data_IF_686678757458
#
_entry.id   IF_686678757458
#
_cell.length_a   1.000
_cell.length_b   1.000
_cell.length_c   1.000
_cell.angle_alpha   90.00
_cell.angle_beta   90.00
_cell.angle_gamma   90.00
#
_symmetry.space_group_name_H-M   'P 1'
#
loop_
_entity.id
_entity.type
_entity.pdbx_description
1 polymer ?
#
# COMPACT_ATOMS: atom_id res chain seq x y z
N UNK A 1 27.75 -17.15 -9.86
CA UNK A 1 26.58 -18.03 -8.20
C UNK A 1 26.57 -16.87 -7.68
N UNK A 2 27.37 -15.85 -7.21
CA UNK A 2 26.57 -14.81 -6.38
C UNK A 2 25.72 -13.82 -7.15
N UNK A 3 25.83 -13.86 -8.75
CA UNK A 3 24.96 -12.78 -9.38
C UNK A 3 23.31 -13.56 -9.38
N UNK A 4 23.16 -15.09 -9.46
CA UNK A 4 22.14 -15.62 -9.64
C UNK A 4 21.42 -15.88 -8.44
N UNK A 5 22.02 -15.90 -6.99
CA UNK A 5 21.89 -15.82 -6.09
C UNK A 5 21.21 -14.42 -5.69
N UNK A 6 21.77 -13.47 -6.03
CA UNK A 6 21.10 -11.82 -5.75
C UNK A 6 19.96 -11.83 -6.51
N UNK A 7 19.84 -12.06 -8.02
CA UNK A 7 18.87 -12.05 -8.97
C UNK A 7 17.71 -12.63 -8.17
N UNK A 8 17.72 -13.64 -7.52
CA UNK A 8 16.64 -14.62 -7.12
C UNK A 8 16.12 -14.25 -5.43
N UNK A 9 16.93 -13.82 -4.84
CA UNK A 9 16.74 -12.95 -3.49
C UNK A 9 16.22 -11.49 -4.31
N UNK A 10 16.59 -11.28 -5.26
CA UNK A 10 16.01 -9.47 -5.36
C UNK A 10 14.40 -9.84 -5.61
N UNK A 11 14.41 -10.57 -6.76
CA UNK A 11 13.18 -11.34 -7.09
C UNK A 11 12.06 -11.40 -6.26
N UNK A 12 12.39 -12.16 -4.93
CA UNK A 12 11.43 -12.45 -3.62
C UNK A 12 11.44 -11.50 -2.83
N UNK A 13 11.92 -10.32 -2.71
CA UNK A 13 11.72 -9.28 -2.27
C UNK A 13 10.87 -8.25 -2.66
N UNK A 14 10.64 -8.35 -4.60
CA UNK A 14 9.15 -7.94 -4.84
C UNK A 14 7.79 -7.34 -3.93
N UNK A 15 7.41 -6.52 -4.18
CA UNK A 15 6.56 -6.04 -2.92
C UNK A 15 5.54 -6.98 -4.24
N UNK A 16 5.00 -7.42 -5.21
CA UNK A 16 4.15 -8.36 -6.14
C UNK A 16 4.38 -9.92 -5.70
N UNK A 17 5.35 -10.12 -4.88
CA UNK A 17 6.01 -11.56 -4.69
C UNK A 17 5.80 -11.34 -3.43
N UNK A 18 6.16 -11.10 -2.95
CA UNK A 18 5.85 -10.79 -0.66
C UNK A 18 5.84 -9.50 -0.51
N UNK A 19 5.11 -9.43 0.56
CA UNK A 19 5.24 -8.20 1.17
C UNK A 19 5.51 -7.74 2.68
N UNK A 20 6.11 -6.77 3.18
CA UNK A 20 6.89 -6.90 4.31
C UNK A 20 5.66 -6.81 5.69
N UNK A 21 5.94 -7.41 6.72
CA UNK A 21 5.09 -7.54 8.06
C UNK A 21 4.75 -6.35 8.51
N UNK A 22 4.24 -5.47 8.98
CA UNK A 22 4.10 -4.51 9.94
C UNK A 22 4.20 -4.70 11.75
N UNK A 23 4.35 -6.08 11.39
CA UNK A 23 3.90 -6.69 12.90
C UNK A 23 5.04 -6.73 13.81
N UNK A 24 5.16 -5.60 15.15
CA UNK A 24 6.36 -5.77 15.44
C UNK A 24 6.74 -7.61 16.41
N UNK A 25 6.19 -8.14 16.23
CA UNK A 25 6.83 -9.42 16.41
C UNK A 25 7.14 -10.28 15.61
N UNK A 26 7.46 -10.01 13.91
CA UNK A 26 7.62 -10.22 12.52
C UNK A 26 8.88 -10.33 12.27
N UNK A 27 9.82 -10.38 13.20
CA UNK A 27 10.76 -10.11 12.64
C UNK A 27 12.39 -11.05 13.23
N UNK A 28 13.56 -11.08 12.46
CA UNK A 28 14.16 -12.47 11.96
C UNK A 28 15.94 -11.86 12.58
N UNK A 29 16.62 -12.18 13.23
CA UNK A 29 18.24 -11.87 13.32
C UNK A 29 18.95 -12.94 12.60
N UNK A 30 19.24 -11.95 10.87
CA UNK A 30 20.15 -12.43 9.89
C UNK A 30 21.21 -12.08 9.92
N UNK A 31 22.59 -13.02 10.19
CA UNK A 31 24.05 -12.35 10.03
C UNK A 31 24.52 -11.31 11.36
N UNK A 32 23.51 -10.79 12.38
CA UNK A 32 23.41 -10.16 13.58
C UNK A 32 22.54 -8.83 12.99
N UNK A 33 21.85 -8.76 11.99
CA UNK A 33 21.21 -7.64 11.53
C UNK A 33 19.65 -8.09 11.96
N UNK A 34 18.95 -7.69 12.62
CA UNK A 34 17.15 -7.39 12.56
C UNK A 34 16.75 -7.41 11.38
N UNK A 35 15.95 -7.77 10.68
CA UNK A 35 15.66 -7.95 9.35
C UNK A 35 13.89 -8.54 9.53
N UNK A 36 12.97 -7.48 9.28
CA UNK A 36 11.94 -7.36 9.11
C UNK A 36 11.39 -8.76 8.24
N UNK A 37 10.25 -9.82 8.68
CA UNK A 37 9.88 -10.58 8.06
C UNK A 37 8.58 -10.26 6.38
N UNK A 38 9.20 -10.43 5.53
CA UNK A 38 7.99 -10.51 4.61
C UNK A 38 7.32 -11.93 4.60
N UNK A 39 6.05 -11.93 3.92
CA UNK A 39 5.35 -13.16 3.98
C UNK A 39 5.30 -12.94 2.04
N UNK A 40 5.34 -14.38 1.23
CA UNK A 40 4.48 -14.68 0.27
C UNK A 40 3.15 -14.04 0.29
N UNK A 41 3.30 -12.90 -1.39
CA UNK A 41 1.39 -13.41 -1.61
C UNK A 41 0.85 -14.17 -2.36
N UNK A 42 2.04 -15.05 -3.41
CA UNK A 42 1.82 -16.39 -4.06
C UNK A 42 2.60 -17.37 -3.55
N UNK A 43 2.31 -18.57 -3.68
CA UNK A 43 2.87 -19.79 -3.53
C UNK A 43 4.22 -19.74 -4.23
N UNK A 44 5.31 -20.39 -3.76
CA UNK A 44 7.06 -20.23 -4.05
C UNK A 44 6.42 -20.77 -5.50
N UNK A 45 5.85 -22.04 -5.34
CA UNK A 45 5.61 -22.54 -7.15
C UNK A 45 5.12 -21.58 -8.14
N UNK A 46 4.44 -20.89 -7.69
CA UNK A 46 3.43 -20.04 -8.59
C UNK A 46 4.61 -18.85 -8.87
N UNK A 47 4.81 -18.02 -7.80
CA UNK A 47 6.70 -17.24 -7.85
C UNK A 47 7.42 -18.04 -9.04
N UNK A 48 8.05 -18.81 -9.18
CA UNK A 48 8.64 -19.58 -9.67
C UNK A 48 8.39 -19.97 -11.36
N UNK A 49 7.21 -19.86 -11.55
CA UNK A 49 6.19 -19.40 -13.09
C UNK A 49 6.50 -18.08 -13.51
N UNK A 50 6.27 -17.11 -12.53
CA UNK A 50 6.89 -15.61 -12.66
C UNK A 50 8.12 -15.54 -13.14
N UNK A 51 8.93 -16.25 -12.11
CA UNK A 51 10.54 -15.29 -12.37
C UNK A 51 10.63 -16.36 -13.54
N UNK A 52 10.50 -17.47 -14.11
CA UNK A 52 11.00 -18.44 -15.26
C UNK A 52 10.46 -17.29 -16.69
N UNK A 53 9.08 -17.00 -16.70
CA UNK A 53 8.05 -15.92 -17.89
C UNK A 53 9.28 -14.51 -17.91
N UNK A 54 9.77 -13.96 -16.75
CA UNK A 54 10.12 -13.04 -16.33
C UNK A 54 11.50 -12.51 -16.79
N UNK A 55 12.64 -13.67 -16.58
CA UNK A 55 13.79 -13.93 -16.19
C UNK A 55 14.62 -14.79 -17.46
N UNK A 56 14.88 -14.57 -18.25
CA UNK A 56 15.35 -15.37 -19.14
C UNK A 56 17.04 -16.03 -19.06
N UNK A 57 17.66 -14.63 -18.56
CA UNK A 57 18.90 -14.68 -18.72
C UNK A 57 19.58 -15.42 -17.36
N UNK A 58 19.11 -15.36 -16.82
CA UNK A 58 19.70 -16.06 -15.56
C UNK A 58 18.77 -17.04 -14.90
N UNK A 59 18.12 -18.03 -15.73
CA UNK A 59 17.51 -19.27 -15.74
C UNK A 59 18.08 -20.25 -14.74
N UNK A 60 17.21 -20.49 -13.41
CA UNK A 60 17.71 -21.25 -11.84
C UNK A 60 16.06 -22.20 -12.37
N UNK A 61 17.01 -23.61 -11.93
CA UNK A 61 16.01 -24.83 -11.51
C UNK A 61 15.04 -24.70 -10.80
N UNK A 62 13.79 -25.30 -10.49
CA UNK A 62 12.64 -24.64 -9.49
C UNK A 62 13.23 -24.97 -7.81
N UNK A 63 14.29 -26.04 -7.57
CA UNK A 63 15.27 -26.46 -6.27
C UNK A 63 15.87 -25.75 -6.02
N UNK A 64 16.84 -24.93 -7.07
CA UNK A 64 17.70 -23.70 -6.11
C UNK A 64 16.83 -22.59 -6.11
N UNK A 65 16.16 -21.97 -6.83
CA UNK A 65 15.18 -21.07 -6.62
C UNK A 65 14.56 -21.32 -5.70
N UNK A 66 13.92 -22.31 -5.06
CA UNK A 66 13.52 -22.56 -3.12
C UNK A 66 14.49 -22.78 -2.65
N UNK A 67 15.56 -23.16 -2.89
CA UNK A 67 17.22 -22.91 -1.39
C UNK A 67 17.49 -21.54 -1.75
N UNK A 68 17.38 -20.33 -2.61
CA UNK A 68 17.91 -19.11 -2.49
C UNK A 68 16.88 -18.34 -2.13
N UNK A 69 16.01 -18.40 -1.79
CA UNK A 69 15.18 -17.93 -1.04
C UNK A 69 15.66 -17.05 0.20
N UNK A 70 15.21 -15.93 0.73
CA UNK A 70 15.83 -15.38 2.02
C UNK A 70 14.85 -15.82 3.54
N UNK A 71 15.96 -16.01 4.29
CA UNK A 71 15.43 -16.11 5.77
C UNK A 71 14.00 -15.74 5.84
N UNK A 72 14.25 -14.26 6.13
CA UNK A 72 13.42 -13.34 6.05
C UNK A 72 11.94 -12.99 5.13
N UNK A 73 12.04 -14.45 4.40
CA UNK A 73 10.95 -14.39 3.25
C UNK A 73 10.32 -15.61 3.57
N UNK A 74 8.92 -15.48 4.55
CA UNK A 74 7.65 -16.28 5.08
C UNK A 74 7.04 -16.90 3.94
N UNK A 75 6.84 -18.29 4.36
CA UNK A 75 5.65 -18.51 3.26
C UNK A 75 4.66 -18.74 3.90
N UNK A 76 3.39 -18.29 2.82
CA UNK A 76 1.88 -17.39 2.88
C UNK A 76 1.49 -18.44 4.11
N UNK A 77 1.70 -19.97 4.15
CA UNK A 77 1.41 -20.74 5.28
C UNK A 77 1.70 -19.92 6.76
N UNK A 78 2.74 -19.40 6.68
CA UNK A 78 3.42 -18.67 8.14
C UNK A 78 3.17 -17.21 8.42
N UNK A 79 1.85 -16.64 7.40
CA UNK A 79 1.90 -15.18 7.82
C UNK A 79 0.80 -15.06 8.45
N UNK A 80 1.57 -14.66 9.99
CA UNK A 80 0.22 -14.46 10.94
C UNK A 80 -0.99 -13.91 10.56
N UNK A 81 -2.09 -13.90 11.36
CA UNK A 81 -3.40 -13.32 10.57
C UNK A 81 -3.54 -12.73 10.04
N UNK A 82 -3.80 -12.83 8.71
CA UNK A 82 -3.89 -11.44 7.89
C UNK A 82 -4.90 -10.95 8.40
N UNK A 83 -4.20 -9.23 8.34
CA UNK A 83 -4.68 -8.40 9.14
C UNK A 83 -4.53 -6.86 7.84
N UNK A 84 -5.63 -6.58 7.70
CA UNK A 84 -5.55 -6.01 6.39
C UNK A 84 -6.10 -6.40 4.81
N UNK A 85 -6.49 -7.31 4.95
CA UNK A 85 -6.63 -7.74 3.29
C UNK A 85 -7.97 -7.21 2.65
N UNK A 86 -7.39 -6.68 1.28
CA UNK A 86 -8.53 -5.97 0.24
C UNK A 86 -9.96 -6.86 0.51
N UNK A 87 -10.96 -5.89 0.87
CA UNK A 87 -12.28 -6.39 0.84
C UNK A 87 -12.70 -6.92 0.03
N UNK A 88 -12.41 -6.63 -1.37
CA UNK A 88 -13.18 -6.85 -2.32
C UNK A 88 -12.20 -8.14 -3.15
N UNK A 89 -10.57 -8.46 -2.78
CA UNK A 89 -10.23 -9.80 -3.25
C UNK A 89 -10.88 -10.71 -2.44
N UNK A 90 -10.79 -10.46 -1.06
CA UNK A 90 -11.28 -11.29 0.08
C UNK A 90 -12.86 -11.58 -0.06
N UNK A 91 -13.70 -11.01 -0.28
CA UNK A 91 -15.43 -11.28 -0.69
C UNK A 91 -15.00 -12.15 -1.88
N UNK A 92 -14.51 -11.52 -3.15
CA UNK A 92 -14.49 -12.43 -4.80
C UNK A 92 -13.59 -13.86 -4.33
N UNK A 93 -12.42 -13.55 -3.60
CA UNK A 93 -11.83 -15.49 -3.65
C UNK A 93 -12.92 -15.99 -2.47
N UNK A 94 -13.68 -15.60 -1.40
CA UNK A 94 -14.80 -16.55 -1.19
C UNK A 94 -15.93 -17.10 -2.13
N UNK A 95 -15.91 -16.07 -3.03
CA UNK A 95 -17.47 -16.49 -4.12
C UNK A 95 -16.79 -17.70 -4.72
N UNK A 96 -15.10 -17.34 -5.53
CA UNK A 96 -14.18 -18.36 -6.44
C UNK A 96 -14.44 -19.82 -5.60
N UNK A 97 -13.86 -19.50 -4.43
CA UNK A 97 -13.94 -20.81 -3.83
C UNK A 97 -15.44 -21.47 -3.64
N UNK A 98 -16.06 -20.84 -3.07
CA UNK A 98 -17.24 -21.31 -3.29
C UNK A 98 -17.98 -22.23 -4.20
N UNK A 99 -17.61 -21.45 -5.76
CA UNK A 99 -18.12 -21.80 -6.76
C UNK A 99 -17.09 -23.39 -7.44
N UNK A 100 -15.67 -23.06 -6.85
CA UNK A 100 -15.07 -24.22 -6.99
C UNK A 100 -15.27 -25.26 -6.44
N UNK A 101 -15.64 -25.54 -4.78
CA UNK A 101 -16.22 -26.71 -4.13
C UNK A 101 -17.13 -27.43 -5.26
N UNK A 102 -17.64 -26.76 -6.29
CA UNK A 102 -18.73 -27.58 -6.87
C UNK A 102 -18.28 -27.92 -8.29
N UNK A 103 -18.09 -26.75 -8.63
CA UNK A 103 -17.18 -26.79 -10.11
C UNK A 103 -16.36 -26.82 -10.42
N UNK A 104 -15.55 -28.05 -10.33
CA UNK A 104 -14.26 -28.07 -10.41
C UNK A 104 -13.60 -27.03 -11.81
N UNK A 105 -13.82 -27.03 -12.59
CA UNK A 105 -12.99 -26.26 -13.79
C UNK A 105 -12.87 -24.74 -13.35
N UNK A 106 -14.03 -24.37 -12.33
CA UNK A 106 -13.60 -22.76 -12.03
C UNK A 106 -12.15 -22.62 -11.55
N UNK A 107 -11.02 -21.94 -11.44
CA UNK A 107 -10.28 -20.88 -11.44
C UNK A 107 -10.57 -21.03 -10.15
N UNK A 108 -9.50 -21.07 -8.76
CA UNK A 108 -9.61 -20.13 -7.51
C UNK A 108 -8.76 -19.13 -7.75
N UNK A 109 -7.66 -19.36 -8.42
CA UNK A 109 -6.44 -18.06 -8.96
C UNK A 109 -7.43 -16.99 -8.86
N UNK A 110 -7.49 -15.53 -8.86
CA UNK A 110 -7.72 -14.69 -9.86
C UNK A 110 -7.49 -14.11 -10.94
N UNK A 111 -6.28 -14.29 -11.46
CA UNK A 111 -5.44 -14.39 -12.69
C UNK A 111 -6.02 -15.30 -13.66
N UNK A 112 -5.88 -16.31 -13.31
CA UNK A 112 -6.48 -17.76 -14.13
C UNK A 112 -7.98 -17.60 -14.39
N UNK A 113 -8.77 -16.89 -13.66
CA UNK A 113 -10.06 -16.69 -13.71
C UNK A 113 -10.28 -15.71 -14.38
N UNK A 114 -9.30 -14.64 -14.27
CA UNK A 114 -9.83 -13.15 -14.94
C UNK A 114 -9.25 -13.54 -16.68
N UNK A 115 -8.46 -14.31 -16.66
CA UNK A 115 -7.81 -15.29 -18.29
C UNK A 115 -9.13 -16.15 -18.67
N UNK A 116 -10.33 -16.45 -17.90
CA UNK A 116 -11.03 -17.53 -18.39
C UNK A 116 -12.11 -16.41 -19.48
N UNK A 117 -12.03 -15.35 -18.64
CA UNK A 117 -13.50 -14.40 -18.89
C UNK A 117 -12.95 -13.11 -19.99
N UNK A 118 -12.04 -12.56 -19.96
CA UNK A 118 -11.26 -11.46 -20.71
C UNK A 118 -10.54 -11.70 -21.56
N UNK A 119 -10.50 -11.28 -22.88
CA UNK A 119 -9.29 -11.28 -24.04
C UNK A 119 -7.96 -11.09 -23.57
N UNK A 120 -7.73 -10.33 -22.78
CA UNK A 120 -6.67 -9.56 -21.70
C UNK A 120 -6.84 -9.56 -20.62
N UNK A 121 -5.91 -9.45 -19.90
CA UNK A 121 -5.53 -8.94 -18.39
C UNK A 121 -5.07 -7.56 -17.94
N UNK A 122 -4.45 -7.28 -19.51
CA UNK A 122 -3.40 -6.33 -19.79
C UNK A 122 -4.17 -5.15 -19.96
N UNK A 123 -5.57 -5.38 -20.90
CA UNK A 123 -5.76 -4.51 -21.42
C UNK A 123 -6.96 -3.67 -20.99
N UNK A 124 -6.68 -2.14 -20.87
CA UNK A 124 -7.65 -1.65 -19.86
C UNK A 124 -8.94 -1.43 -20.43
N UNK A 125 -9.61 -1.81 -21.62
CA UNK A 125 -10.59 -1.88 -21.89
C UNK A 125 -11.47 -3.39 -21.79
N UNK A 126 -11.01 -4.13 -21.75
CA UNK A 126 -11.44 -5.57 -20.94
C UNK A 126 -11.59 -5.49 -19.81
N UNK A 127 -10.43 -5.26 -18.80
CA UNK A 127 -10.70 -4.71 -17.43
C UNK A 127 -11.60 -3.41 -16.60
N UNK A 128 -12.24 -2.69 -17.58
CA UNK A 128 -12.97 -1.50 -17.24
C UNK A 128 -14.41 -2.06 -18.03
N UNK A 129 -14.75 -3.24 -18.92
CA UNK A 129 -15.72 -3.38 -19.08
C UNK A 129 -16.00 -3.45 -20.36
N UNK A 130 -15.38 -2.41 -20.75
CA UNK A 130 -15.49 -1.93 -22.57
C UNK A 130 -15.48 -2.65 -23.55
N UNK A 131 -14.88 -3.88 -23.47
CA UNK A 131 -14.53 -4.76 -23.97
C UNK A 131 -16.25 -5.58 -24.47
N UNK A 132 -16.27 -5.81 -25.84
CA UNK A 132 -17.19 -6.32 -26.47
C UNK A 132 -17.31 -8.19 -26.39
N UNK A 133 -16.04 -8.41 -26.90
CA UNK A 133 -15.96 -10.11 -26.49
C UNK A 133 -15.44 -10.36 -25.51
N UNK A 134 -15.30 -10.01 -24.28
CA UNK A 134 -15.39 -10.18 -22.80
C UNK A 134 -16.68 -11.17 -22.53
N UNK A 135 -16.74 -11.99 -22.16
CA UNK A 135 -17.68 -13.16 -20.95
C UNK A 135 -18.44 -11.94 -20.15
N UNK A 136 -19.70 -12.01 -20.54
CA UNK A 136 -20.76 -10.98 -19.45
C UNK A 136 -21.51 -11.82 -18.72
N UNK A 137 -21.54 -13.12 -19.22
CA UNK A 137 -22.75 -14.39 -19.07
C UNK A 137 -21.76 -15.40 -18.24
N UNK A 138 -21.60 -15.45 -17.03
CA UNK A 138 -20.71 -16.63 -16.11
C UNK A 138 -21.70 -18.01 -16.01
N UNK A 139 -22.86 -17.89 -16.05
CA UNK A 139 -23.80 -18.66 -16.02
C UNK A 139 -23.76 -19.50 -16.86
N UNK A 140 -23.60 -19.13 -18.45
CA UNK A 140 -23.90 -19.64 -19.58
C UNK A 140 -21.83 -20.14 -20.27
N UNK A 141 -21.28 -19.31 -20.08
CA UNK A 141 -20.03 -18.94 -20.66
C UNK A 141 -18.56 -19.81 -19.53
N UNK A 142 -19.18 -20.60 -18.80
CA UNK A 142 -18.17 -20.66 -17.48
C UNK A 142 -18.84 -21.99 -17.00
N UNK A 143 -20.05 -22.34 -16.57
CA UNK A 143 -20.78 -23.39 -15.86
C UNK A 143 -20.93 -24.62 -17.06
N UNK A 144 -19.83 -25.29 -17.06
CA UNK A 144 -19.87 -26.60 -17.84
C UNK A 144 -21.69 -27.38 -17.52
N UNK A 145 -21.94 -27.64 -18.80
CA UNK A 145 -23.46 -28.40 -19.02
C UNK A 145 -23.51 -29.40 -17.56
N UNK A 146 -22.46 -30.21 -17.47
CA UNK A 146 -22.97 -31.60 -16.88
C UNK A 146 -23.05 -30.99 -15.22
N UNK A 147 -22.93 -29.60 -14.90
CA UNK A 147 -22.76 -28.77 -13.84
C UNK A 147 -24.50 -28.23 -13.14
N UNK A 148 -25.25 -28.53 -14.81
CA UNK A 148 -26.47 -27.74 -14.33
C UNK A 148 -27.52 -28.26 -13.32
N UNK A 149 -27.61 -29.64 -13.25
CA UNK A 149 -28.41 -30.65 -12.45
C UNK A 149 -27.83 -30.38 -11.05
N UNK A 150 -26.74 -29.13 -10.91
CA UNK A 150 -26.19 -29.04 -9.57
C UNK A 150 -26.63 -27.57 -9.23
N UNK A 151 -27.29 -26.58 -9.95
CA UNK A 151 -27.68 -25.29 -9.56
C UNK A 151 -28.30 -25.36 -8.07
N UNK A 152 -28.97 -26.51 -7.54
CA UNK A 152 -30.16 -25.85 -6.76
C UNK A 152 -29.05 -25.96 -5.24
N UNK A 153 -27.97 -27.02 -5.38
CA UNK A 153 -27.12 -27.47 -4.15
C UNK A 153 -26.92 -26.26 -3.52
N UNK A 154 -27.28 -26.44 -2.22
CA UNK A 154 -26.53 -25.20 -1.41
C UNK A 154 -24.95 -25.04 -1.36
N UNK A 155 -24.38 -24.13 -1.29
CA UNK A 155 -22.70 -23.46 -1.21
C UNK A 155 -23.09 -22.91 0.45
N UNK A 156 -21.96 -22.73 1.07
CA UNK A 156 -21.62 -22.15 1.71
C UNK A 156 -20.18 -21.50 1.74
N UNK A 157 -20.55 -20.07 1.74
CA UNK A 157 -19.41 -19.14 1.57
C UNK A 157 -19.46 -18.12 2.47
N UNK A 158 -18.25 -17.42 2.95
CA UNK A 158 -17.87 -16.82 3.66
C UNK A 158 -17.79 -14.62 2.78
N UNK A 159 -17.99 -14.15 3.88
CA UNK A 159 -17.91 -12.48 3.54
C UNK A 159 -17.60 -11.56 4.53
N UNK A 160 -16.77 -10.54 3.87
CA UNK A 160 -17.17 -9.63 4.66
C UNK A 160 -17.90 -8.50 4.58
N UNK A 161 -18.42 -7.58 5.86
CA UNK A 161 -19.84 -6.64 5.38
C UNK A 161 -19.28 -5.53 6.55
N UNK A 162 -19.94 -4.71 5.94
CA UNK A 162 -19.80 -3.34 7.02
C UNK A 162 -21.61 -3.22 8.15
N UNK A 163 -21.75 -3.96 9.22
CA UNK A 163 -22.95 -4.29 9.76
C UNK A 163 -22.31 -3.54 10.95
N UNK A 164 -23.19 -1.74 11.56
CA UNK A 164 -23.24 -1.36 12.75
C UNK A 164 -21.52 -0.14 13.09
N UNK A 165 -21.46 0.12 11.49
CA UNK A 165 -20.23 0.99 11.38
C UNK A 165 -19.06 -0.11 11.40
N UNK A 166 -19.32 -1.72 11.80
CA UNK A 166 -17.77 -2.63 11.90
C UNK A 166 -17.99 -3.11 10.79
N UNK A 167 -16.64 -3.87 10.41
CA UNK A 167 -16.47 -4.88 9.40
C UNK A 167 -16.59 -6.18 10.49
N UNK A 168 -17.78 -7.04 10.00
CA UNK A 168 -17.69 -8.27 10.45
C UNK A 168 -17.70 -9.78 9.17
N UNK A 169 -16.91 -10.34 9.36
CA UNK A 169 -16.43 -11.85 8.96
C UNK A 169 -18.50 -12.30 9.06
N UNK A 170 -19.15 -12.60 8.03
CA UNK A 170 -20.70 -13.50 8.40
C UNK A 170 -20.36 -14.93 6.61
N UNK A 171 -21.32 -15.22 6.94
CA UNK A 171 -21.30 -16.30 5.84
C UNK A 171 -22.61 -16.36 5.69
N UNK A 172 -23.29 -16.88 3.83
CA UNK A 172 -24.47 -17.39 3.06
C UNK A 172 -24.29 -18.65 2.95
N UNK A 173 -25.25 -19.28 3.01
CA UNK A 173 -25.25 -20.67 2.88
C UNK A 173 -27.09 -20.85 1.46
N UNK A 174 -26.47 -20.66 0.30
CA UNK A 174 -27.49 -20.29 -0.65
C UNK A 174 -27.32 -21.64 -1.95
N UNK A 175 -27.74 -21.29 -2.94
CA UNK A 175 -27.71 -22.15 -4.13
C UNK A 175 -26.55 -22.37 -4.50
N UNK A 176 -25.88 -23.43 -6.03
CA UNK A 176 -25.03 -22.58 -6.61
C UNK A 176 -25.23 -21.25 -7.64
N UNK A 177 -26.66 -21.52 -7.79
CA UNK A 177 -26.96 -20.16 -9.29
C UNK A 177 -27.10 -19.04 -8.48
N UNK A 178 -27.25 -18.24 -6.68
CA UNK A 178 -26.94 -17.30 -6.32
C UNK A 178 -25.29 -17.11 -6.01
N UNK A 179 -24.46 -18.12 -6.00
CA UNK A 179 -23.30 -17.81 -5.57
C UNK A 179 -22.59 -17.34 -7.05
N UNK A 180 -23.19 -17.41 -8.30
CA UNK A 180 -22.64 -17.50 -9.79
C UNK A 180 -23.37 -15.82 -9.98
N UNK A 181 -24.88 -15.52 -9.51
CA UNK A 181 -24.94 -14.31 -9.66
C UNK A 181 -24.39 -13.27 -9.16
N UNK A 182 -23.64 -13.50 -8.03
CA UNK A 182 -23.21 -12.87 -6.63
C UNK A 182 -21.68 -12.55 -7.61
N UNK A 183 -21.28 -13.65 -8.17
CA UNK A 183 -19.68 -13.60 -9.16
C UNK A 183 -20.32 -12.56 -10.25
N UNK A 184 -21.21 -12.63 -10.86
CA UNK A 184 -21.82 -12.04 -12.18
C UNK A 184 -21.82 -10.33 -11.84
N UNK A 185 -22.48 -9.92 -10.60
CA UNK A 185 -22.28 -8.64 -10.05
C UNK A 185 -21.57 -7.81 -9.58
N UNK A 186 -20.34 -9.00 -8.93
CA UNK A 186 -19.01 -8.17 -8.65
C UNK A 186 -17.78 -7.95 -9.04
N UNK A 187 -18.26 -8.75 -10.43
CA UNK A 187 -17.28 -8.94 -11.38
C UNK A 187 -16.99 -7.86 -12.18
N UNK A 188 -17.16 -6.63 -12.34
CA UNK A 188 -16.94 -5.12 -13.00
C UNK A 188 -16.25 -4.35 -12.44
N UNK A 189 -16.37 -4.45 -10.97
CA UNK A 189 -16.13 -3.62 -9.80
C UNK A 189 -14.55 -4.63 -9.79
N UNK A 190 -14.56 -5.73 -9.63
CA UNK A 190 -13.49 -6.36 -9.36
C UNK A 190 -12.12 -6.38 -10.76
N UNK A 191 -12.84 -6.56 -11.58
CA UNK A 191 -12.07 -6.63 -12.94
C UNK A 191 -11.07 -4.78 -12.47
N UNK A 192 -12.11 -3.85 -12.72
CA UNK A 192 -11.39 -2.76 -12.47
C UNK A 192 -10.28 -2.54 -11.58
N UNK A 193 -11.00 -3.06 -10.25
CA UNK A 193 -9.87 -3.23 -9.10
C UNK A 193 -8.33 -3.62 -9.07
N UNK A 194 -8.46 -5.05 -9.64
CA UNK A 194 -7.37 -5.74 -9.68
C UNK A 194 -6.47 -5.21 -10.94
N UNK A 195 -7.19 -4.48 -12.31
CA UNK A 195 -6.56 -3.46 -13.17
C UNK A 195 -5.63 -2.40 -12.42
N UNK A 196 -6.38 -1.23 -12.27
CA UNK A 196 -6.04 -0.53 -11.14
C UNK A 196 -5.04 -0.48 -10.19
N UNK A 197 -5.44 -1.55 -9.22
CA UNK A 197 -3.83 -1.98 -8.80
C UNK A 197 -3.01 -2.47 -9.12
N UNK A 198 -2.77 -3.19 -10.27
CA UNK A 198 -1.61 -3.84 -10.65
C UNK A 198 -0.85 -2.36 -11.60
N UNK A 199 -1.69 -1.84 -12.46
CA UNK A 199 -1.24 -0.56 -13.19
C UNK A 199 -0.30 0.15 -12.41
N UNK A 200 -0.60 0.72 -11.32
CA UNK A 200 -0.58 1.67 -10.37
C UNK A 200 0.93 1.18 -9.80
N UNK A 201 1.36 -0.01 -9.09
CA UNK A 201 1.99 -0.61 -8.94
C UNK A 201 3.12 -0.91 -9.77
N UNK A 202 2.92 -1.00 -11.05
CA UNK A 202 3.69 -0.98 -12.21
C UNK A 202 4.08 0.10 -12.65
N UNK A 203 3.64 1.22 -12.61
CA UNK A 203 4.14 2.52 -12.81
C UNK A 203 4.60 3.17 -11.65
N UNK A 204 4.82 2.70 -10.40
CA UNK A 204 5.41 3.24 -9.23
C UNK A 204 6.75 2.64 -9.28
N UNK A 205 6.61 1.18 -9.56
CA UNK A 205 7.93 0.57 -10.14
C UNK A 205 8.85 1.11 -11.00
N UNK A 206 8.46 1.52 -12.45
CA UNK A 206 8.84 1.87 -13.13
C UNK A 206 9.61 3.49 -13.15
N UNK A 207 8.99 4.22 -12.62
CA UNK A 207 9.42 5.57 -12.02
C UNK A 207 10.28 5.60 -11.33
N UNK A 208 10.51 4.32 -9.94
CA UNK A 208 11.37 4.52 -9.50
C UNK A 208 12.80 3.85 -10.03
N UNK A 209 12.43 2.99 -10.91
CA UNK A 209 13.66 1.90 -11.81
C UNK A 209 14.43 2.74 -12.72
N UNK A 210 13.33 3.91 -13.35
CA UNK A 210 13.72 4.83 -14.67
C UNK A 210 13.93 5.93 -13.84
N UNK A 211 14.77 6.42 -12.59
CA UNK A 211 15.12 7.60 -11.90
C UNK A 211 16.41 8.34 -13.29
N UNK A 212 16.33 9.38 -13.09
CA UNK A 212 17.16 10.57 -13.49
C UNK A 212 17.82 11.49 -12.65
N UNK A 213 18.71 12.13 -12.94
CA UNK A 213 19.36 12.71 -12.06
C UNK A 213 18.34 14.01 -12.17
N UNK A 214 18.10 14.98 -10.61
CA UNK A 214 17.08 15.65 -10.31
C UNK A 214 15.50 15.25 -10.16
N UNK A 215 15.53 14.02 -10.41
CA UNK A 215 13.91 12.87 -9.84
C UNK A 215 14.21 13.04 -8.21
N UNK A 216 13.22 13.32 -7.75
CA UNK A 216 12.71 12.85 -6.42
C UNK A 216 11.49 11.96 -6.49
N UNK A 217 11.17 10.70 -6.17
CA UNK A 217 10.25 9.56 -5.67
C UNK A 217 10.11 9.67 -4.25
N UNK A 218 8.73 10.19 -3.29
CA UNK A 218 8.71 10.20 -2.47
C UNK A 218 7.62 8.94 -2.56
N UNK A 219 7.34 7.77 -1.64
CA UNK A 219 6.17 6.75 -0.93
C UNK A 219 5.94 8.01 0.62
N UNK A 220 4.34 8.03 0.74
CA UNK A 220 4.35 9.13 2.02
C UNK A 220 2.83 8.18 2.48
N UNK A 221 2.84 7.66 3.52
CA UNK A 221 1.68 7.32 4.38
C UNK A 221 1.63 7.78 6.08
N UNK A 222 0.41 7.36 6.66
CA UNK A 222 0.50 7.36 8.06
C UNK A 222 0.84 6.38 8.76
N UNK A 223 1.71 5.98 9.68
CA UNK A 223 1.64 5.19 10.63
C UNK A 223 0.69 5.06 11.50
N UNK A 224 -0.11 3.99 12.00
CA UNK A 224 -0.71 3.82 13.03
C UNK A 224 -0.15 4.26 14.35
N UNK A 225 -0.82 5.46 14.98
CA UNK A 225 -0.19 6.17 16.23
C UNK A 225 0.04 4.91 17.45
N UNK A 226 1.24 5.77 18.10
CA UNK A 226 1.93 5.41 19.03
C UNK A 226 1.33 6.09 19.95
N UNK A 227 0.87 4.74 21.00
CA UNK A 227 0.74 4.67 22.19
C UNK A 227 1.89 5.27 23.20
N UNK A 228 2.11 6.30 23.95
CA UNK A 228 3.13 6.10 24.91
C UNK A 228 2.58 5.52 25.82
N UNK A 229 3.38 4.08 25.79
CA UNK A 229 2.66 3.46 27.79
C UNK A 229 4.12 3.04 28.10
N UNK A 230 4.37 3.29 29.05
CA UNK A 230 5.19 3.07 30.48
C UNK A 230 5.42 1.96 30.69
N UNK A 231 6.44 1.57 31.38
CA UNK A 231 6.69 0.14 32.12
C UNK A 231 6.28 0.15 33.64
N UNK A 232 5.72 -1.40 33.86
CA UNK A 232 4.88 -0.69 35.14
C UNK A 232 3.36 -0.13 35.24
N UNK A 233 2.86 0.33 35.10
CA UNK A 233 1.86 1.46 34.66
C UNK A 233 0.84 0.48 35.92
N UNK A 234 0.43 1.91 36.35
CA UNK A 234 -0.75 1.22 37.41
C UNK A 234 -2.15 0.98 36.45
N UNK A 235 -2.54 0.27 37.26
CA UNK A 235 -3.82 -0.23 36.72
C UNK A 235 -4.96 1.10 35.52
N UNK A 236 -4.88 2.03 37.04
CA UNK A 236 -5.89 3.43 36.51
C UNK A 236 -5.09 3.96 35.18
N UNK A 237 -4.12 3.77 34.78
CA UNK A 237 -3.51 4.48 34.04
C UNK A 237 -4.10 4.16 32.40
N UNK A 238 -4.73 2.52 32.25
CA UNK A 238 -4.75 2.51 30.95
C UNK A 238 -5.84 2.86 30.33
N UNK A 239 -6.38 3.95 30.52
CA UNK A 239 -7.48 4.89 29.81
C UNK A 239 -7.13 6.11 29.28
N UNK A 240 -5.82 6.45 29.56
CA UNK A 240 -5.92 8.08 28.82
C UNK A 240 -4.55 8.08 28.36
N UNK A 241 -4.24 7.16 27.10
CA UNK A 241 -2.90 7.41 26.50
C UNK A 241 -2.23 8.27 25.81
N UNK A 242 -1.30 9.02 25.89
CA UNK A 242 -1.20 10.53 24.71
C UNK A 242 -0.49 9.03 23.74
N UNK A 243 -0.97 9.84 22.71
CA UNK A 243 -0.65 9.39 21.01
C UNK A 243 -0.08 10.06 20.48
N UNK A 244 1.10 9.55 19.68
CA UNK A 244 1.81 10.39 19.10
C UNK A 244 2.07 9.68 17.52
N UNK A 245 1.44 10.80 16.41
CA UNK A 245 1.01 10.58 14.86
C UNK A 245 2.63 11.02 14.88
N UNK A 246 3.12 9.27 13.68
CA UNK A 246 4.22 9.25 12.88
C UNK A 246 3.71 9.07 11.19
N UNK A 247 4.31 10.19 10.83
CA UNK A 247 4.04 10.20 9.25
C UNK A 247 5.23 9.66 8.55
N UNK A 248 4.91 8.99 8.12
CA UNK A 248 5.98 8.10 7.06
C UNK A 248 6.62 8.43 6.00
N UNK A 249 7.71 8.35 5.68
CA UNK A 249 8.23 8.59 4.08
C UNK A 249 9.53 8.15 3.87
N UNK A 250 9.49 7.41 2.07
CA UNK A 250 10.86 6.74 1.66
C UNK A 250 11.18 7.67 0.24
N UNK A 251 12.02 8.19 0.13
CA UNK A 251 12.62 8.82 -0.21
C UNK A 251 13.60 8.24 -1.69
N UNK A 252 13.11 7.98 -3.05
CA UNK A 252 13.95 7.37 -3.82
C UNK A 252 14.67 8.68 -4.86
N UNK A 253 16.02 8.98 -4.71
CA UNK A 253 16.63 9.65 -5.75
C UNK A 253 17.65 8.40 -6.80
N UNK A 254 18.21 9.16 -7.64
CA UNK A 254 18.87 8.54 -8.57
C UNK A 254 19.86 7.66 -8.20
N UNK A 255 20.90 8.03 -6.94
CA UNK A 255 22.29 7.26 -6.56
C UNK A 255 21.75 6.71 -5.23
N UNK A 256 20.65 6.71 -4.53
CA UNK A 256 19.94 6.84 -3.05
C UNK A 256 19.07 6.43 -2.54
N UNK A 257 18.79 6.39 -1.47
CA UNK A 257 17.40 6.26 -0.91
C UNK A 257 17.61 6.42 0.48
N UNK A 258 16.59 6.95 1.20
CA UNK A 258 16.53 7.76 2.60
C UNK A 258 15.11 7.21 2.85
N UNK A 259 15.36 7.24 4.43
CA UNK A 259 13.98 6.97 5.50
C UNK A 259 14.37 7.52 6.18
N UNK A 260 12.53 8.63 6.12
CA UNK A 260 12.47 9.71 7.06
C UNK A 260 11.19 9.97 7.32
N UNK A 261 11.07 10.07 8.82
CA UNK A 261 9.57 10.50 9.42
C UNK A 261 9.86 11.54 9.90
N UNK A 262 8.38 12.14 10.23
CA UNK A 262 7.72 13.11 10.63
C UNK A 262 6.94 12.85 12.23
N UNK A 263 7.30 13.42 13.09
CA UNK A 263 6.77 13.15 14.62
C UNK A 263 5.77 14.54 14.66
N UNK A 264 4.84 13.91 15.55
CA UNK A 264 4.05 14.94 15.87
C UNK A 264 2.90 14.62 17.28
N UNK A 265 2.81 15.73 18.05
CA UNK A 265 1.41 15.98 18.68
C UNK A 265 -0.06 15.80 18.20
N UNK A 266 0.20 16.44 17.20
CA UNK A 266 -1.47 16.69 16.29
C UNK A 266 -1.95 15.25 15.88
N UNK A 267 -2.78 14.63 16.22
CA UNK A 267 -3.54 13.57 15.74
C UNK A 267 -4.73 13.29 14.74
N UNK A 268 -5.31 14.55 13.90
CA UNK A 268 -6.23 14.87 13.20
C UNK A 268 -5.95 14.25 11.91
N UNK A 269 -4.85 14.25 11.66
CA UNK A 269 -4.10 13.66 10.29
C UNK A 269 -5.05 14.43 9.14
N UNK A 270 -4.61 15.91 9.50
CA UNK A 270 -5.63 16.48 8.08
C UNK A 270 -4.98 16.87 6.92
N UNK A 271 -5.97 17.29 5.79
CA UNK A 271 -4.85 17.95 5.05
C UNK A 271 -4.06 19.18 5.16
N UNK A 272 -4.10 19.82 6.44
CA UNK A 272 -3.21 20.69 6.92
C UNK A 272 -1.39 20.08 6.83
N UNK A 273 -1.98 18.78 8.31
CA UNK A 273 -0.82 17.87 8.82
C UNK A 273 0.02 17.33 7.56
N UNK A 274 -0.70 17.25 6.73
CA UNK A 274 -0.20 16.04 4.97
C UNK A 274 0.90 17.39 4.51
N UNK A 275 0.36 18.76 4.23
CA UNK A 275 0.87 19.69 3.10
C UNK A 275 1.59 19.81 4.28
N UNK A 276 1.96 20.57 5.49
CA UNK A 276 3.30 21.02 6.19
C UNK A 276 4.33 19.82 6.46
N UNK A 277 4.00 18.53 6.69
CA UNK A 277 5.00 17.14 6.86
C UNK A 277 5.49 17.29 5.21
N UNK A 278 5.05 17.23 4.19
CA UNK A 278 5.50 16.78 2.76
C UNK A 278 6.35 17.89 2.33
N UNK A 279 5.79 19.63 2.75
CA UNK A 279 6.69 20.67 2.68
C UNK A 279 8.22 20.53 3.17
N UNK A 280 8.21 20.03 4.78
CA UNK A 280 9.35 19.95 5.61
C UNK A 280 10.02 18.75 4.81
N UNK A 281 9.30 17.49 4.76
CA UNK A 281 10.19 16.48 4.28
C UNK A 281 11.13 16.88 2.87
N UNK A 282 10.58 17.72 1.93
CA UNK A 282 10.74 18.38 0.81
C UNK A 282 11.83 19.04 1.25
N UNK A 283 11.95 20.46 1.92
CA UNK A 283 12.87 21.17 2.28
C UNK A 283 14.13 20.71 2.90
N UNK A 284 14.00 19.48 3.74
CA UNK A 284 14.90 18.69 4.02
C UNK A 284 16.06 17.66 3.15
N UNK A 285 15.40 16.80 2.49
CA UNK A 285 16.17 16.33 1.19
C UNK A 285 16.67 16.93 0.86
N UNK A 286 16.02 18.61 0.02
CA UNK A 286 16.71 19.59 -0.75
C UNK A 286 17.80 19.97 -0.16
N UNK A 287 17.87 20.58 1.18
CA UNK A 287 18.92 20.77 2.18
C UNK A 287 20.32 19.53 1.55
N UNK A 288 20.17 19.15 2.21
CA UNK A 288 21.07 17.63 1.93
C UNK A 288 21.36 17.27 0.83
N UNK A 289 21.01 17.19 -0.59
CA UNK A 289 21.07 16.91 -1.54
C UNK A 289 20.68 17.72 -2.60
N UNK A 290 20.27 18.98 -2.24
CA UNK A 290 20.17 20.25 -3.78
C UNK A 290 18.80 20.12 -4.23
N UNK A 291 18.74 21.03 -5.39
CA UNK A 291 16.95 21.00 -5.63
C UNK A 291 16.61 20.07 -6.65
N UNK A 292 15.38 19.41 -6.22
CA UNK A 292 14.69 18.82 -7.98
C UNK A 292 14.09 18.80 -8.72
N UNK A 293 14.54 18.91 -10.18
CA UNK A 293 13.60 19.36 -10.96
C UNK A 293 12.16 18.73 -11.24
N UNK A 294 11.87 16.77 -11.01
CA UNK A 294 10.76 16.64 -10.80
C UNK A 294 10.32 16.00 -9.52
N UNK A 295 9.29 15.83 -9.18
CA UNK A 295 8.53 15.24 -7.79
C UNK A 295 7.57 14.69 -7.67
N UNK A 296 8.24 13.30 -7.74
CA UNK A 296 6.64 12.11 -7.74
C UNK A 296 6.04 12.13 -6.17
N UNK A 297 5.20 12.10 -6.26
CA UNK A 297 4.80 11.43 -4.67
C UNK A 297 3.60 10.48 -5.22
N UNK A 298 3.97 9.54 -4.34
CA UNK A 298 2.75 8.12 -4.11
C UNK A 298 2.39 7.57 -2.55
N UNK A 299 0.73 7.96 -3.10
CA UNK A 299 0.16 7.30 -1.15
C UNK A 299 -0.87 6.96 -1.33
N UNK A 300 -1.56 6.55 -0.26
CA UNK A 300 -2.91 5.69 -0.45
C UNK A 300 -3.78 6.39 -1.05
N UNK A 301 -5.07 6.40 -1.36
CA UNK A 301 -6.39 7.01 -2.00
C UNK A 301 -7.27 7.80 -0.94
N UNK A 302 -6.62 7.61 0.65
CA UNK A 302 -7.68 8.23 1.72
C UNK A 302 -7.74 9.95 1.42
N UNK A 303 -9.07 9.98 1.55
CA UNK A 303 -10.14 10.88 0.85
C UNK A 303 -10.18 12.20 2.35
N UNK A 304 -9.65 11.61 3.36
CA UNK A 304 -9.35 12.58 4.38
C UNK A 304 -8.18 13.04 4.55
N UNK A 305 -7.25 12.20 4.27
CA UNK A 305 -5.75 12.74 4.56
C UNK A 305 -5.47 13.53 2.91
N UNK A 306 -5.28 12.45 1.85
CA UNK A 306 -4.46 12.74 0.73
C UNK A 306 -5.34 12.93 -0.72
N UNK A 307 -6.31 12.02 -0.93
CA UNK A 307 -6.98 12.49 -2.23
C UNK A 307 -8.03 13.08 -2.41
N UNK A 308 -7.65 14.76 -1.69
CA UNK A 308 -9.21 15.48 -1.40
C UNK A 308 -8.30 16.82 -2.83
N UNK A 309 -9.86 17.71 -2.42
CA UNK A 309 -8.86 19.09 -3.70
C UNK A 309 -8.58 19.88 -2.94
N UNK A 310 -7.98 19.95 -1.61
CA UNK A 310 -7.13 20.75 -1.16
C UNK A 310 -6.06 20.39 -1.45
N UNK A 311 -5.58 18.90 -1.10
CA UNK A 311 -4.14 19.03 -1.71
C UNK A 311 -3.68 18.89 -3.28
N UNK A 312 -4.99 18.42 -3.94
CA UNK A 312 -4.51 18.94 -5.27
C UNK A 312 -4.29 20.35 -5.57
N UNK A 313 -4.92 21.26 -5.38
CA UNK A 313 -4.77 22.35 -5.23
C UNK A 313 -3.58 23.26 -4.39
N UNK A 314 -2.89 22.49 -3.91
CA UNK A 314 -1.44 22.27 -3.02
C UNK A 314 -0.32 22.05 -4.21
N UNK A 315 -0.57 21.37 -5.30
CA UNK A 315 0.14 20.97 -6.21
C UNK A 315 1.02 22.33 -6.81
N UNK A 316 0.47 23.41 -7.31
CA UNK A 316 0.58 24.33 -7.56
C UNK A 316 1.71 25.37 -6.67
N UNK A 317 1.39 25.59 -5.31
CA UNK A 317 2.12 26.05 -4.01
C UNK A 317 3.45 25.60 -3.97
N UNK A 318 3.61 23.90 -4.06
CA UNK A 318 4.63 22.68 -3.89
C UNK A 318 5.34 23.29 -5.22
N UNK A 319 4.91 23.42 -6.30
CA UNK A 319 6.06 23.51 -7.87
C UNK A 319 6.63 25.09 -6.87
N UNK A 320 6.38 26.11 -6.64
CA UNK A 320 6.44 27.41 -6.36
C UNK A 320 7.62 27.06 -4.96
N UNK A 321 7.17 26.91 -4.07
CA UNK A 321 7.86 26.39 -2.97
C UNK A 321 9.32 25.10 -3.30
N UNK A 322 8.61 24.36 -3.87
CA UNK A 322 10.49 23.60 -3.92
C UNK A 322 11.20 23.91 -4.84
N UNK A 323 10.84 24.73 -5.97
CA UNK A 323 11.75 24.86 -7.19
C UNK A 323 11.94 24.35 -8.11
N UNK A 324 10.98 23.28 -8.28
CA UNK A 324 11.06 22.22 -9.48
C UNK A 324 10.25 22.71 -10.20
N UNK A 325 10.24 21.64 -11.42
CA UNK A 325 9.44 21.85 -12.78
C UNK A 325 8.34 21.17 -12.66
N UNK A 326 7.97 20.33 -12.19
CA UNK A 326 7.02 19.34 -12.01
C UNK A 326 7.13 18.78 -10.62
N UNK A 327 5.58 18.56 -10.35
CA UNK A 327 4.82 17.74 -9.14
C UNK A 327 4.18 16.99 -9.75
N UNK A 328 4.19 15.88 -9.32
CA UNK A 328 3.44 14.71 -9.71
C UNK A 328 3.11 13.87 -8.35
N UNK A 329 1.42 13.71 -8.27
CA UNK A 329 0.94 13.11 -6.81
C UNK A 329 -0.07 11.70 -7.78
N UNK A 330 0.56 10.19 -7.53
CA UNK A 330 0.14 8.81 -7.70
C UNK A 330 -0.43 8.52 -6.32
N UNK A 331 -1.78 7.93 -6.51
CA UNK A 331 -2.75 7.40 -5.52
C UNK A 331 -2.70 5.78 -5.73
N UNK A 332 -2.13 4.88 -4.52
CA UNK A 332 -2.20 3.51 -4.96
C UNK A 332 -3.47 3.21 -4.37
N UNK A 333 -3.99 1.82 -5.39
CA UNK A 333 -5.34 1.15 -5.21
C UNK A 333 -6.37 1.11 -3.79
N UNK A 334 -7.00 1.49 -3.35
CA UNK A 334 -7.67 1.39 -1.90
C UNK A 334 -7.07 -0.26 -1.22
N UNK A 335 -6.76 -0.43 -0.25
CA UNK A 335 -6.14 -1.10 0.46
C UNK A 335 -4.92 -1.81 -0.04
N UNK A 336 -4.66 -1.24 -1.03
CA UNK A 336 -2.82 -1.71 -1.64
C UNK A 336 -1.91 -0.62 -1.93
N UNK A 337 -1.62 0.53 -0.84
CA UNK A 337 -1.34 1.84 -0.67
C UNK A 337 0.62 0.78 0.27
N UNK A 338 0.21 0.06 0.70
CA UNK A 338 1.06 -0.63 1.39
C UNK A 338 2.50 -0.58 1.20
N UNK A 339 3.18 -0.61 1.39
CA UNK A 339 5.01 -0.57 1.28
C UNK A 339 6.04 -0.19 1.86
N UNK A 340 7.18 0.63 1.10
CA UNK A 340 8.55 0.74 2.26
C UNK A 340 8.32 1.45 3.23
N UNK A 341 7.26 2.53 3.06
CA UNK A 341 6.62 3.19 4.31
C UNK A 341 6.18 2.67 5.55
N UNK A 342 5.43 1.31 5.49
CA UNK A 342 5.00 0.66 6.65
C UNK A 342 5.96 -0.19 7.62
N UNK A 343 7.40 -0.17 6.84
CA UNK A 343 8.72 -0.52 7.44
C UNK A 343 9.25 0.76 8.07
N UNK A 344 9.32 1.76 7.71
CA UNK A 344 9.56 2.99 8.39
C UNK A 344 9.13 3.06 9.82
N UNK A 345 7.98 3.15 9.81
CA UNK A 345 6.40 2.94 10.91
C UNK A 345 6.95 2.08 11.96
N UNK A 346 7.03 0.81 11.42
CA UNK A 346 7.28 -0.60 12.04
C UNK A 346 8.66 -0.13 13.08
N UNK A 347 9.55 -0.11 11.98
CA UNK A 347 11.23 0.10 12.94
C UNK A 347 10.86 1.24 14.03
N UNK A 348 10.31 2.44 13.94
CA UNK A 348 10.39 3.72 14.93
C UNK A 348 9.66 3.10 16.14
N UNK A 349 8.75 2.20 16.00
CA UNK A 349 7.39 2.09 17.07
C UNK A 349 8.17 0.54 17.65
N UNK A 350 8.94 -0.15 17.40
CA UNK A 350 9.43 -1.46 17.65
C UNK A 350 10.56 -0.72 18.69
N UNK A 351 11.71 0.09 17.87
CA UNK A 351 12.99 0.16 19.15
C UNK A 351 12.53 1.42 19.76
N UNK A 352 11.62 2.48 19.84
CA UNK A 352 11.40 3.10 20.91
C UNK A 352 10.65 2.51 21.99
N UNK A 353 9.73 1.26 21.74
CA UNK A 353 9.06 0.31 22.46
C UNK A 353 9.93 -0.72 23.42
N UNK A 354 11.57 -1.09 22.51
CA UNK A 354 12.59 -1.47 23.19
C UNK A 354 13.51 -1.09 23.98
N UNK A 355 13.56 0.32 23.68
CA UNK A 355 14.54 0.87 24.30
C UNK A 355 13.51 1.52 25.85
N UNK A 356 12.14 2.12 26.02
CA UNK A 356 11.22 2.38 26.92
C UNK A 356 11.41 1.27 27.85
N UNK A 357 11.34 -0.14 27.03
CA UNK A 357 11.11 -0.99 28.61
C UNK A 357 12.98 -1.57 28.64
N UNK A 358 13.61 -1.20 27.95
CA UNK A 358 14.86 -2.48 28.28
C UNK A 358 16.01 -1.26 29.27
N UNK A 359 15.38 0.63 29.14
CA UNK A 359 16.20 1.47 30.01
C UNK A 359 15.01 1.80 30.87
N UNK A 360 14.20 1.69 30.91
CA UNK A 360 12.61 2.02 31.75
C UNK A 360 12.78 3.44 31.51
N UNK A 361 12.64 3.82 30.43
CA UNK A 361 12.96 5.47 29.97
C UNK A 361 11.61 5.50 29.89
N UNK A 362 10.80 6.87 30.56
CA UNK A 362 9.05 7.63 30.40
C UNK A 362 9.17 8.24 29.30
N UNK A 363 8.49 8.18 28.60
CA UNK A 363 8.30 9.51 27.07
C UNK A 363 7.10 10.19 27.22
N UNK A 364 7.05 11.08 27.95
CA UNK A 364 5.71 12.15 28.36
C UNK A 364 4.83 12.89 27.48
N UNK A 365 5.47 13.18 26.00
CA UNK A 365 4.95 13.80 24.85
C UNK A 365 5.59 13.08 23.84
N UNK A 366 5.06 13.87 22.30
CA UNK A 366 5.26 13.62 21.05
C UNK A 366 7.14 14.25 20.94
N UNK A 367 7.34 15.02 21.70
CA UNK A 367 9.23 15.80 21.20
C UNK A 367 10.00 14.42 22.21
N UNK A 368 10.01 14.50 23.41
CA UNK A 368 10.30 13.38 24.09
C UNK A 368 10.46 12.03 23.02
N UNK A 369 9.51 11.69 22.43
CA UNK A 369 9.45 10.41 21.63
C UNK A 369 10.75 10.67 20.73
N UNK A 370 10.28 11.95 19.32
CA UNK A 370 11.10 12.28 18.59
C UNK A 370 12.80 12.26 18.89
N UNK A 371 12.95 12.98 19.89
CA UNK A 371 14.57 13.55 20.60
C UNK A 371 15.20 11.63 20.98
N UNK A 372 14.41 10.97 21.27
CA UNK A 372 14.77 9.33 21.35
C UNK A 372 14.84 8.62 20.13
N UNK A 373 13.67 8.67 19.77
CA UNK A 373 13.92 8.09 17.88
C UNK A 373 15.36 9.29 17.62
N UNK A 374 15.63 10.39 17.37
CA UNK A 374 16.59 10.45 16.66
C UNK A 374 18.32 10.02 16.86
N UNK A 375 18.19 9.99 18.16
CA UNK A 375 19.14 9.48 18.95
C UNK A 375 19.49 8.20 18.80
N UNK A 376 18.53 6.93 18.71
CA UNK A 376 18.76 6.21 19.36
C UNK A 376 18.24 5.20 17.62
N UNK A 377 17.99 5.76 16.82
CA UNK A 377 17.35 5.16 15.04
C UNK A 377 18.27 5.64 14.23
N UNK A 378 18.85 4.93 14.57
CA UNK A 378 19.98 4.80 13.03
C UNK A 378 19.53 4.62 11.92
N UNK A 379 19.80 5.47 10.43
CA UNK A 379 19.20 4.83 9.04
C UNK A 379 17.56 5.94 8.80
N UNK A 380 16.95 6.36 9.75
CA UNK A 380 15.69 6.94 9.35
C UNK A 380 15.51 8.64 10.19
N UNK A 381 15.58 8.92 9.09
CA UNK A 381 15.78 10.42 9.67
C UNK A 381 14.87 10.94 10.04
N UNK A 382 14.57 11.31 11.88
CA UNK A 382 13.04 11.91 12.44
C UNK A 382 13.48 13.63 12.27
N UNK A 383 11.97 13.64 11.95
CA UNK A 383 11.79 15.31 12.41
C UNK A 383 10.44 15.85 13.13
N UNK A 384 10.67 16.51 13.85
CA UNK A 384 9.31 17.23 14.77
C UNK A 384 8.69 18.25 14.36
N UNK A 385 7.47 18.56 13.95
CA UNK A 385 6.22 19.26 13.88
C UNK A 385 5.09 19.11 15.22
N UNK A 386 5.17 20.31 15.57
CA UNK A 386 4.51 20.54 16.74
C UNK A 386 2.83 20.88 16.34
N UNK A 387 1.41 20.62 17.11
CA UNK A 387 0.56 20.98 17.06
C UNK A 387 0.23 22.60 16.85
N UNK A 388 1.46 23.10 17.74
CA UNK A 388 1.15 24.95 17.35
C UNK A 388 1.84 25.39 16.53
N UNK A 389 2.56 24.47 15.32
CA UNK A 389 2.98 25.24 14.27
C UNK A 389 2.19 24.90 13.29
N UNK A 390 1.41 23.85 13.09
CA UNK A 390 0.13 22.95 12.43
C UNK A 390 -0.74 24.15 12.80
N UNK A 391 -1.18 24.35 13.92
CA UNK A 391 -2.24 25.55 14.17
C UNK A 391 -1.71 27.20 13.72
N UNK A 392 -0.32 27.39 13.68
CA UNK A 392 -0.05 28.57 13.24
C UNK A 392 0.29 28.46 11.63
N UNK A 393 -0.05 27.71 10.95
CA UNK A 393 0.15 28.18 9.74
C UNK A 393 -1.08 27.84 9.08
N UNK A 394 -2.43 27.37 9.60
CA UNK A 394 -3.43 26.81 9.37
C UNK A 394 -4.48 27.78 8.99
N UNK A 395 -4.12 29.14 9.80
CA UNK A 395 -5.42 30.25 9.23
C UNK A 395 -4.84 30.53 7.32
N UNK A 396 -3.14 30.50 7.20
CA UNK A 396 -3.03 31.12 5.54
C UNK A 396 -3.29 29.73 4.74
N UNK A 397 -3.48 28.64 4.92
CA UNK A 397 -3.57 27.97 4.17
C UNK A 397 -5.00 27.85 3.67
N UNK A 398 -6.06 27.67 5.41
CA UNK A 398 -7.54 27.64 4.58
C UNK A 398 -7.92 28.82 4.75
N UNK A 399 -7.20 30.11 3.82
CA UNK A 399 -7.73 31.47 3.33
C UNK A 399 -7.67 30.85 2.05
N UNK A 400 -6.20 30.11 1.60
CA UNK A 400 -6.27 30.42 -0.23
C UNK A 400 -6.88 29.10 -0.10
N UNK A 401 -7.97 28.37 0.32
CA UNK A 401 -8.37 26.79 0.61
C UNK A 401 -9.96 27.39 0.32
N UNK A 402 -10.46 28.57 0.49
CA UNK A 402 -11.55 28.76 0.44
C UNK A 402 -11.98 29.06 -0.93
N UNK A 403 -11.14 29.28 -1.80
CA UNK A 403 -11.63 30.18 -3.22
C UNK A 403 -11.80 28.50 -4.08
N UNK A 404 -11.34 27.58 -3.48
CA UNK A 404 -10.64 26.50 -4.44
C UNK A 404 -12.04 25.65 -5.44
N UNK A 405 -12.15 25.53 -6.34
CA UNK A 405 -12.53 24.89 -7.40
C UNK A 405 -13.16 23.68 -6.70
N UNK A 406 -14.16 22.59 -6.69
CA UNK A 406 -14.50 21.15 -6.95
C UNK A 406 -14.24 20.42 -7.74
N UNK A 407 -13.50 19.30 -7.87
CA UNK A 407 -12.83 18.31 -8.69
C UNK A 407 -13.65 17.22 -9.27
N UNK A 408 -14.63 17.47 -10.54
CA UNK A 408 -15.62 15.83 -10.23
C UNK A 408 -14.76 15.12 -10.87
N UNK A 409 -15.41 14.13 -10.07
CA UNK A 409 -14.40 12.68 -10.19
C UNK A 409 -13.36 12.48 -9.39
N UNK A 410 -13.01 13.26 -8.60
CA UNK A 410 -11.42 13.06 -7.76
C UNK A 410 -11.33 12.16 -7.38
N UNK A 411 -12.37 10.70 -6.69
CA UNK A 411 -12.22 9.81 -6.68
C UNK A 411 -11.93 8.41 -7.48
N UNK A 412 -12.29 9.11 -8.43
CA UNK A 412 -11.81 8.10 -9.74
C UNK A 412 -10.43 8.26 -10.38
N UNK A 413 -9.68 9.66 -10.22
CA UNK A 413 -8.23 10.45 -10.36
C UNK A 413 -7.25 9.14 -10.02
N UNK A 414 -6.22 8.82 -10.35
CA UNK A 414 -5.30 8.19 -10.28
C UNK A 414 -3.72 8.86 -10.29
N UNK A 415 -3.77 9.37 -10.95
CA UNK A 415 -2.64 10.60 -11.35
C UNK A 415 -3.14 11.74 -11.53
N UNK A 416 -2.43 13.18 -10.51
CA UNK A 416 -2.18 14.50 -10.96
C UNK A 416 -1.14 14.79 -11.25
N UNK A 417 -0.64 16.13 -11.92
CA UNK A 417 0.73 16.67 -12.44
C UNK A 417 0.20 17.97 -11.97
N UNK A 418 1.18 18.78 -11.74
CA UNK A 418 1.59 20.14 -11.69
C UNK A 418 2.49 20.35 -12.81
N UNK A 419 2.65 21.51 -13.62
CA UNK A 419 3.60 21.59 -14.38
C UNK A 419 4.06 23.17 -14.23
N UNK A 420 5.31 23.44 -14.54
CA UNK A 420 5.98 25.00 -14.62
C UNK A 420 4.57 26.13 -15.39
N UNK A 421 3.76 25.87 -16.41
CA UNK A 421 2.73 26.50 -16.50
C UNK A 421 1.77 26.63 -15.49
N UNK A 422 1.92 26.40 -14.50
CA UNK A 422 0.84 26.03 -13.00
C UNK A 422 -0.58 25.22 -13.89
N UNK A 423 -0.09 24.28 -14.44
CA UNK A 423 -1.61 23.80 -15.59
C UNK A 423 -1.62 22.25 -14.75
N UNK A 424 -2.73 22.27 -13.73
CA UNK A 424 -3.33 20.60 -13.80
C UNK A 424 -3.77 20.10 -14.65
N UNK A 425 -2.76 18.61 -14.79
CA UNK A 425 -3.36 17.38 -15.44
C UNK A 425 -3.74 16.40 -14.86
N UNK A 426 -4.88 15.63 -15.23
CA UNK A 426 -5.62 14.31 -14.22
C UNK A 426 -5.64 13.32 -15.19
N UNK A 427 -5.04 12.20 -14.59
CA UNK A 427 -5.29 10.76 -15.47
C UNK A 427 -6.17 9.67 -14.46
N UNK A 428 -7.46 9.10 -15.34
CA UNK A 428 -8.24 7.80 -14.43
C UNK A 428 -7.06 6.75 -14.15
N UNK A 429 -6.01 6.52 -15.20
CA UNK A 429 -5.20 5.63 -15.22
C UNK A 429 -3.97 5.89 -14.79
N UNK A 430 -2.80 4.87 -14.53
CA UNK A 430 -1.40 5.51 -14.38
C UNK A 430 -0.76 5.60 -15.44
#
# INVERSE_FOLDING_TARGET
MESKVKVVKDFYNREDISVQSAGRKDTLIVDGEIISKRFMLITVSEAYEVYKNEIIEESVNISTFYQYRPRHIQLSSKTPHNMCVCIYHANFGFLLEGCAKIIKSVPRNFQSFLQTICCSIEDENCMTNGCENCTKDLKNDIVPVAYLSKMNENVKWQHWRKVDDRIILTYTVAPLSEIIHELEVQLPLFKQHFFVKRSQQNYFESVKNNLRPGDLVLQIDFAENYRLICQNEVQSAHFNYKQVTIFTCVAWMFDKTKSLAVISDSLNHSKIDVHLFIAKIVQEITHQHGNFQNIFLFSDGSSSQFKNKFIVWSLPDFLVQFGCKTVEWNYFATSHGKGAVDGVGAVIKRKIRQITKTKNIILSDAFSFFECAQENITGIHSMYISDDAINASSPTLMEKWKVIPNIPGIRKLHSISCDDHLKLKVAQTA
#
